data_IF_753592616455
#
_entry.id   IF_753592616455
#
_cell.length_a   1.000
_cell.length_b   1.000
_cell.length_c   1.000
_cell.angle_alpha   90.00
_cell.angle_beta   90.00
_cell.angle_gamma   90.00
#
_symmetry.space_group_name_H-M   'P 1'
#
loop_
_entity.id
_entity.type
_entity.pdbx_description
1 polymer ?
#
# COMPACT_ATOMS: atom_id res chain seq x y z
N UNK A 1 7.80 -20.27 73.12
CA UNK A 1 7.57 -19.21 73.49
C UNK A 1 7.73 -18.35 72.03
N UNK A 2 6.85 -17.84 71.80
CA UNK A 2 6.54 -16.66 72.62
C UNK A 2 7.27 -14.91 72.22
N UNK A 3 6.90 -14.37 71.76
CA UNK A 3 5.63 -13.59 70.22
C UNK A 3 5.31 -12.48 70.68
N UNK A 4 5.37 -11.53 70.08
CA UNK A 4 4.43 -10.21 70.13
C UNK A 4 4.33 -9.62 68.42
N UNK A 5 3.46 -8.93 68.50
CA UNK A 5 2.51 -8.97 67.38
C UNK A 5 1.89 -6.68 67.65
N UNK A 6 1.85 -6.13 66.76
CA UNK A 6 1.77 -5.89 65.55
C UNK A 6 2.94 -5.46 64.74
N UNK A 7 2.98 -4.20 63.99
CA UNK A 7 1.78 -2.55 63.59
C UNK A 7 2.02 -2.49 62.26
N UNK A 8 0.76 -2.23 61.27
CA UNK A 8 0.71 -1.64 60.02
C UNK A 8 1.23 -0.44 59.82
N UNK A 9 2.12 -0.49 58.29
CA UNK A 9 2.27 0.81 57.74
C UNK A 9 1.92 0.48 56.14
N UNK A 10 0.47 1.23 55.96
CA UNK A 10 -0.09 1.17 54.72
C UNK A 10 0.37 2.48 53.73
N UNK A 11 1.10 2.86 52.86
CA UNK A 11 0.76 4.21 52.19
C UNK A 11 1.66 3.64 50.84
N UNK A 12 -0.14 3.46 50.50
CA UNK A 12 -0.54 3.87 48.80
C UNK A 12 -0.25 4.91 48.28
N UNK A 13 -0.03 5.07 47.00
CA UNK A 13 0.57 6.64 46.31
C UNK A 13 0.56 5.83 44.94
N UNK A 14 -0.20 6.28 44.21
CA UNK A 14 -0.48 5.85 42.74
C UNK A 14 -0.16 7.21 42.35
N UNK A 15 1.29 7.43 41.74
CA UNK A 15 1.66 8.99 40.93
C UNK A 15 1.52 8.32 39.33
N UNK A 16 0.58 9.08 38.36
CA UNK A 16 0.53 8.65 37.24
C UNK A 16 1.67 9.22 36.27
N UNK A 17 2.14 9.49 35.71
CA UNK A 17 2.82 9.86 35.19
C UNK A 17 2.71 11.07 34.53
N UNK A 18 1.82 11.53 34.76
CA UNK A 18 0.87 13.08 34.10
C UNK A 18 1.47 14.56 34.77
N UNK A 19 2.35 14.63 35.25
CA UNK A 19 1.98 15.49 36.29
C UNK A 19 3.79 16.42 35.89
N UNK A 20 4.42 15.64 34.93
CA UNK A 20 5.54 16.36 34.66
C UNK A 20 5.75 17.03 33.76
N UNK A 21 4.33 17.72 33.20
CA UNK A 21 4.61 18.14 31.49
C UNK A 21 3.63 19.92 32.09
N UNK A 22 3.78 20.33 33.01
CA UNK A 22 2.48 21.59 33.78
C UNK A 22 3.27 22.83 34.24
N UNK A 23 4.73 23.21 34.22
CA UNK A 23 5.12 24.19 34.48
C UNK A 23 6.48 24.26 33.97
N UNK A 24 6.79 25.69 32.73
CA UNK A 24 7.62 26.30 32.89
C UNK A 24 8.23 27.42 32.14
N UNK A 25 8.78 28.83 32.42
CA UNK A 25 8.84 30.03 31.64
C UNK A 25 9.37 29.61 30.63
N UNK A 26 9.07 30.78 29.74
CA UNK A 26 10.33 30.74 28.42
C UNK A 26 11.07 32.06 28.91
N UNK A 27 12.13 32.13 28.18
CA UNK A 27 13.16 32.82 28.47
C UNK A 27 14.54 32.76 27.35
N UNK A 28 14.88 33.88 26.86
CA UNK A 28 15.32 33.37 25.44
C UNK A 28 17.37 32.81 25.97
N UNK A 29 17.56 31.87 25.41
CA UNK A 29 19.10 31.34 25.00
C UNK A 29 19.20 31.34 23.52
N UNK A 30 19.95 31.44 22.80
CA UNK A 30 20.42 31.07 21.33
C UNK A 30 21.10 29.49 21.75
N UNK A 31 20.40 28.60 21.58
CA UNK A 31 19.88 27.19 21.25
C UNK A 31 19.07 26.49 21.09
N UNK A 32 19.00 25.39 20.88
CA UNK A 32 17.34 24.49 20.68
C UNK A 32 16.80 24.23 22.04
N UNK A 33 16.02 24.90 21.62
CA UNK A 33 14.68 24.83 23.23
C UNK A 33 14.34 23.44 23.78
N UNK A 34 15.25 22.50 23.72
CA UNK A 34 15.03 21.23 23.76
C UNK A 34 16.43 20.15 24.45
N UNK A 35 17.36 20.97 25.26
CA UNK A 35 18.80 20.39 25.25
C UNK A 35 18.51 18.52 25.38
N UNK A 36 17.38 18.10 26.29
CA UNK A 36 17.30 17.44 27.41
C UNK A 36 16.56 16.18 26.12
N UNK A 37 16.06 16.61 24.85
CA UNK A 37 15.55 15.82 23.84
C UNK A 37 17.31 15.06 23.29
N UNK A 38 18.07 15.38 23.62
CA UNK A 38 19.42 14.63 22.71
C UNK A 38 20.36 13.85 23.66
N UNK A 39 19.55 13.94 25.06
CA UNK A 39 20.31 13.13 25.74
C UNK A 39 19.32 11.85 26.15
N UNK A 40 18.37 11.47 25.94
CA UNK A 40 17.10 10.37 26.06
C UNK A 40 18.09 8.87 25.30
N UNK A 41 17.72 8.38 26.31
CA UNK A 41 18.01 6.43 25.72
C UNK A 41 17.48 6.19 24.55
N UNK A 42 17.48 5.10 23.81
CA UNK A 42 17.10 4.93 22.66
C UNK A 42 15.98 4.28 22.97
N UNK A 43 15.70 3.56 23.62
CA UNK A 43 13.82 3.07 24.10
C UNK A 43 12.92 4.16 24.54
N UNK A 44 13.73 5.22 25.98
CA UNK A 44 12.87 6.27 25.80
C UNK A 44 12.57 7.12 24.54
N UNK A 45 13.52 7.71 23.68
CA UNK A 45 13.48 8.23 22.50
C UNK A 45 12.14 7.58 21.72
N UNK A 46 12.46 6.32 21.43
CA UNK A 46 11.39 5.63 20.53
C UNK A 46 10.24 5.44 21.02
N UNK A 47 9.62 5.32 22.60
CA UNK A 47 8.64 5.76 22.90
C UNK A 47 7.94 7.25 22.60
N UNK A 48 9.21 8.49 22.94
CA UNK A 48 8.77 10.00 22.54
C UNK A 48 8.18 10.38 21.26
N UNK A 49 9.21 9.76 20.50
CA UNK A 49 8.42 9.42 19.33
C UNK A 49 7.07 8.92 18.31
N UNK A 50 6.88 7.72 19.53
CA UNK A 50 5.39 7.60 19.37
C UNK A 50 4.45 8.47 19.63
N UNK A 51 4.76 8.35 20.44
CA UNK A 51 3.64 9.54 21.23
C UNK A 51 3.66 11.08 20.27
N UNK A 52 4.50 11.75 20.16
CA UNK A 52 5.06 12.39 19.78
C UNK A 52 3.81 12.79 17.81
N UNK A 53 4.19 11.35 17.25
CA UNK A 53 3.84 11.57 15.68
C UNK A 53 2.38 11.02 15.67
N UNK A 54 1.55 10.22 16.80
CA UNK A 54 0.45 10.18 17.66
C UNK A 54 -0.44 11.77 17.42
N UNK A 55 0.31 12.59 18.32
CA UNK A 55 0.07 13.59 18.70
C UNK A 55 -0.16 15.04 17.40
N UNK A 56 1.06 14.96 16.78
CA UNK A 56 0.92 15.66 15.95
C UNK A 56 -0.02 15.15 14.67
N UNK A 57 -0.37 14.36 14.61
CA UNK A 57 -1.42 13.68 13.59
C UNK A 57 -2.42 13.88 13.93
N UNK A 58 -3.27 13.73 15.21
CA UNK A 58 -3.92 14.69 15.65
C UNK A 58 -4.10 16.20 15.37
N UNK A 59 -3.14 16.63 15.39
CA UNK A 59 -3.43 17.88 15.41
C UNK A 59 -3.58 18.59 14.06
N UNK A 60 -2.88 17.70 12.95
CA UNK A 60 -2.85 17.68 11.12
C UNK A 60 -4.64 17.47 10.74
N UNK A 61 -4.84 16.18 11.41
CA UNK A 61 -6.78 16.01 11.39
C UNK A 61 -7.55 16.97 12.18
N UNK A 62 -6.90 17.91 13.26
CA UNK A 62 -7.97 18.85 13.50
C UNK A 62 -7.73 20.20 12.44
N UNK A 63 -7.02 20.61 11.55
CA UNK A 63 -6.58 21.12 11.27
C UNK A 63 -5.36 22.31 11.96
N UNK A 64 -5.02 22.37 13.02
CA UNK A 64 -4.61 23.09 14.02
C UNK A 64 -2.89 23.14 13.87
N UNK A 65 -2.95 24.07 12.75
CA UNK A 65 -1.44 23.93 11.96
C UNK A 65 -0.31 24.71 13.37
N UNK A 66 -0.74 25.23 14.07
CA UNK A 66 0.64 25.56 15.05
C UNK A 66 0.55 24.47 15.82
N UNK A 67 0.05 23.51 16.43
CA UNK A 67 0.27 22.49 17.26
C UNK A 67 1.07 21.67 16.37
N UNK A 68 1.23 21.33 15.16
CA UNK A 68 1.05 20.55 14.17
C UNK A 68 2.34 20.67 14.16
N UNK A 69 2.92 22.06 13.92
CA UNK A 69 4.20 22.91 13.57
C UNK A 69 4.95 22.94 14.64
N UNK A 70 4.72 22.93 16.10
CA UNK A 70 5.39 22.35 17.45
C UNK A 70 5.71 21.02 17.69
N UNK A 71 5.02 19.85 17.00
CA UNK A 71 4.76 18.71 16.98
C UNK A 71 5.88 18.25 15.97
N UNK A 72 5.92 18.56 14.96
CA UNK A 72 6.66 18.23 13.90
C UNK A 72 8.48 18.88 14.08
N UNK A 73 8.28 20.27 14.44
CA UNK A 73 9.53 20.98 15.30
C UNK A 73 10.53 19.65 16.49
N UNK A 74 9.71 19.11 17.20
CA UNK A 74 9.77 18.53 17.73
C UNK A 74 10.30 17.08 17.72
N UNK A 75 9.44 16.46 16.79
CA UNK A 75 10.10 15.12 15.95
C UNK A 75 11.12 15.53 15.12
N UNK A 76 11.30 16.44 14.24
CA UNK A 76 12.70 17.00 13.63
C UNK A 76 14.52 16.77 14.10
N UNK A 77 13.96 16.78 15.77
CA UNK A 77 15.01 17.23 16.43
C UNK A 77 15.26 15.31 17.13
N UNK A 78 14.46 14.47 17.17
CA UNK A 78 14.50 12.99 17.41
C UNK A 78 14.73 11.99 16.22
N UNK A 79 14.15 12.07 15.08
CA UNK A 79 14.07 11.65 14.19
C UNK A 79 15.23 11.30 12.93
N UNK A 80 15.67 10.25 12.30
CA UNK A 80 16.69 10.63 11.47
C UNK A 80 16.43 9.28 10.53
N UNK A 81 16.60 9.87 9.03
CA UNK A 81 16.87 8.46 8.08
C UNK A 81 17.80 7.42 8.21
N UNK A 82 19.02 7.85 8.90
CA UNK A 82 20.63 7.41 9.48
C UNK A 82 20.55 6.58 10.65
N UNK A 83 19.17 6.83 11.53
CA UNK A 83 19.00 6.32 12.76
C UNK A 83 18.43 4.92 13.15
N UNK A 84 18.31 4.58 14.79
CA UNK A 84 17.15 3.32 14.82
C UNK A 84 16.00 3.37 13.96
N UNK A 85 15.27 2.17 14.22
CA UNK A 85 14.26 2.04 13.58
C UNK A 85 12.89 2.80 14.16
N UNK A 86 13.06 3.28 14.95
CA UNK A 86 11.85 4.18 15.18
C UNK A 86 12.34 5.96 15.29
N UNK A 87 13.75 5.85 14.94
CA UNK A 87 14.34 7.35 14.42
C UNK A 87 13.76 7.12 12.95
N UNK A 88 14.05 6.64 12.26
CA UNK A 88 13.39 6.11 10.66
C UNK A 88 11.97 6.23 10.18
N UNK A 89 11.57 5.02 10.99
CA UNK A 89 9.89 5.15 10.52
C UNK A 89 9.70 6.84 11.31
N UNK A 90 9.84 7.47 12.51
CA UNK A 90 9.55 8.86 12.42
C UNK A 90 9.89 9.99 11.46
N UNK A 91 10.71 9.41 10.65
CA UNK A 91 11.60 10.55 9.64
C UNK A 91 10.11 10.82 8.51
N UNK A 92 10.50 9.37 7.76
CA UNK A 92 9.21 9.28 6.91
C UNK A 92 7.71 9.35 6.96
N UNK A 93 7.35 9.22 8.48
CA UNK A 93 5.87 9.67 9.10
C UNK A 93 5.72 11.23 9.59
N UNK A 94 6.95 12.39 9.37
CA UNK A 94 6.87 13.36 9.53
C UNK A 94 6.82 14.33 8.23
N UNK A 95 7.41 13.74 7.62
CA UNK A 95 7.59 14.15 6.01
C UNK A 95 6.02 13.89 5.42
N UNK A 96 5.58 12.77 5.26
CA UNK A 96 4.29 12.50 5.27
C UNK A 96 3.05 13.59 5.99
N UNK A 97 3.72 13.73 7.02
CA UNK A 97 2.71 14.84 8.33
C UNK A 97 2.55 16.21 7.37
N UNK A 98 3.76 16.54 7.26
CA UNK A 98 4.27 17.90 6.66
C UNK A 98 3.78 17.98 5.48
N UNK A 99 3.96 16.99 4.01
CA UNK A 99 3.59 17.57 2.80
C UNK A 99 1.62 16.97 3.23
N UNK A 100 1.33 16.44 4.19
CA UNK A 100 -0.46 16.97 4.41
C UNK A 100 -0.84 18.16 4.31
N UNK A 101 0.12 18.83 5.81
CA UNK A 101 -0.18 20.30 5.98
C UNK A 101 0.23 21.03 4.51
N UNK A 102 1.51 21.27 4.36
CA UNK A 102 2.24 22.09 2.61
C UNK A 102 0.41 21.85 1.54
N UNK A 103 -0.53 20.60 1.46
CA UNK A 103 -1.34 20.88 0.62
C UNK A 103 -2.79 21.53 1.04
N UNK A 104 -2.70 21.91 2.31
CA UNK A 104 -3.55 23.45 2.31
C UNK A 104 -3.34 24.69 1.93
N UNK A 105 -1.76 24.91 1.47
CA UNK A 105 -1.50 26.10 0.76
C UNK A 105 -1.21 25.07 -1.07
N UNK A 106 -1.93 25.17 -1.48
CA UNK A 106 -1.45 24.79 -2.99
C UNK A 106 -0.90 25.64 -4.01
N UNK A 107 -0.60 26.75 -3.90
CA UNK A 107 0.40 27.27 -4.58
C UNK A 107 2.12 27.06 -4.12
N UNK A 108 1.96 26.99 -3.07
CA UNK A 108 3.00 26.92 -1.96
C UNK A 108 3.48 25.35 -2.24
N UNK A 109 2.68 24.23 -2.22
CA UNK A 109 2.62 22.93 -2.35
C UNK A 109 3.05 22.74 -3.78
N UNK A 110 2.66 23.26 -4.60
CA UNK A 110 3.05 23.19 -6.20
C UNK A 110 4.56 24.16 -6.62
N UNK A 111 4.71 25.31 -5.73
CA UNK A 111 6.23 25.80 -6.04
C UNK A 111 7.37 24.77 -5.31
N UNK A 112 7.14 24.51 -4.18
CA UNK A 112 8.15 23.42 -3.41
C UNK A 112 8.36 22.02 -4.35
N UNK A 113 7.61 21.59 -4.88
CA UNK A 113 7.49 20.47 -5.79
C UNK A 113 7.61 20.46 -7.11
N UNK A 114 7.75 21.88 -8.01
CA UNK A 114 8.21 22.24 -9.31
C UNK A 114 9.26 21.75 -9.60
N UNK A 115 10.42 21.26 -9.29
CA UNK A 115 11.40 20.81 -9.01
C UNK A 115 12.01 18.80 -9.25
N UNK A 116 10.73 18.88 -8.36
CA UNK A 116 11.14 17.37 -8.12
C UNK A 116 11.34 16.26 -9.76
N UNK A 117 12.31 15.33 -9.89
CA UNK A 117 12.28 14.95 -10.95
C UNK A 117 12.49 13.29 -10.53
N UNK A 118 10.98 12.72 -10.97
CA UNK A 118 11.32 11.26 -11.00
C UNK A 118 12.10 10.53 -11.68
N UNK A 119 13.20 9.51 -11.05
CA UNK A 119 13.38 8.48 -11.31
C UNK A 119 13.41 8.22 -11.88
N UNK A 120 12.63 7.41 -12.96
CA UNK A 120 12.12 6.01 -13.19
C UNK A 120 13.33 4.59 -13.22
N UNK A 121 13.86 5.02 -13.95
CA UNK A 121 15.77 4.08 -13.43
C UNK A 121 15.48 3.61 -11.84
N UNK A 122 15.19 4.70 -11.42
CA UNK A 122 15.24 4.27 -9.69
C UNK A 122 14.26 3.68 -9.15
N UNK A 123 12.89 4.22 -9.70
CA UNK A 123 11.65 3.38 -9.46
C UNK A 123 11.50 2.20 -9.72
N UNK A 124 12.36 1.64 -10.49
CA UNK A 124 12.90 0.30 -10.96
C UNK A 124 14.03 -0.69 -10.26
N UNK A 125 15.13 0.13 -10.23
CA UNK A 125 16.07 -0.42 -9.25
C UNK A 125 15.33 -0.83 -7.57
N UNK A 126 14.54 -0.14 -7.43
CA UNK A 126 13.67 -0.23 -5.85
C UNK A 126 13.06 -1.24 -5.80
N UNK A 127 12.07 -1.39 -6.65
CA UNK A 127 11.61 -2.81 -7.11
C UNK A 127 12.15 -3.90 -7.02
N UNK A 128 13.12 -4.01 -7.57
CA UNK A 128 14.30 -5.24 -7.70
C UNK A 128 14.98 -5.10 -6.82
N UNK A 129 15.22 -4.04 -6.05
CA UNK A 129 16.13 -4.27 -4.30
C UNK A 129 14.81 -5.24 -3.49
N UNK A 130 13.79 -4.68 -3.41
CA UNK A 130 13.00 -5.21 -2.59
C UNK A 130 12.47 -6.54 -3.05
N UNK A 131 12.54 -7.22 -4.10
CA UNK A 131 12.24 -8.40 -4.67
C UNK A 131 13.63 -9.30 -4.08
N UNK A 132 14.72 -8.80 -3.97
CA UNK A 132 15.99 -9.21 -3.61
C UNK A 132 15.95 -9.42 -1.97
N UNK A 133 15.99 -8.41 -1.32
CA UNK A 133 15.94 -8.67 -0.43
C UNK A 133 14.95 -9.12 1.00
N UNK A 134 13.66 -8.57 0.15
CA UNK A 134 12.71 -9.37 1.29
C UNK A 134 12.29 -10.86 0.64
N UNK A 135 11.61 -11.65 1.32
CA UNK A 135 11.25 -12.81 0.88
C UNK A 135 9.47 -12.90 0.24
N UNK A 136 8.83 -11.82 0.35
CA UNK A 136 7.38 -11.17 0.47
C UNK A 136 7.16 -11.93 -1.28
N UNK A 137 7.45 -11.44 -2.39
CA UNK A 137 7.34 -11.46 -3.86
C UNK A 137 7.94 -13.05 -3.94
N UNK A 138 8.74 -13.69 -3.63
CA UNK A 138 9.53 -14.91 -4.20
C UNK A 138 8.44 -16.06 -3.65
N UNK A 139 7.93 -15.70 -2.18
CA UNK A 139 6.77 -16.58 -1.65
C UNK A 139 5.70 -16.87 -2.54
N UNK A 140 4.65 -15.23 -2.71
CA UNK A 140 4.12 -15.36 -3.38
C UNK A 140 3.71 -15.84 -5.13
N UNK A 141 5.22 -16.01 -5.81
CA UNK A 141 5.18 -16.40 -6.95
C UNK A 141 5.44 -17.69 -6.55
N UNK A 142 5.89 -18.53 -5.91
CA UNK A 142 6.02 -20.19 -5.51
C UNK A 142 4.54 -20.28 -5.54
N UNK A 143 3.87 -19.94 -4.78
CA UNK A 143 2.57 -20.15 -4.09
C UNK A 143 1.71 -19.86 -5.84
N UNK A 144 1.77 -18.51 -6.40
CA UNK A 144 1.14 -18.42 -7.60
C UNK A 144 1.11 -19.33 -8.73
N UNK A 145 2.61 -19.66 -9.17
CA UNK A 145 3.05 -20.75 -10.00
C UNK A 145 2.60 -22.19 -9.65
N UNK A 146 2.50 -22.51 -8.71
CA UNK A 146 1.88 -24.11 -7.98
C UNK A 146 0.41 -23.62 -7.96
N UNK A 147 -0.36 -22.99 -8.22
CA UNK A 147 -1.69 -23.08 -8.35
C UNK A 147 -2.38 -22.53 -9.57
N UNK A 148 -1.48 -22.14 -10.88
CA UNK A 148 -1.15 -21.84 -11.83
C UNK A 148 -0.89 -23.29 -12.75
N UNK A 149 -0.26 -24.21 -11.95
CA UNK A 149 0.32 -25.48 -12.59
C UNK A 149 -0.43 -26.21 -12.31
N UNK A 150 -1.56 -26.51 -11.24
CA UNK A 150 -2.70 -27.54 -10.55
C UNK A 150 -3.56 -26.71 -11.63
N UNK A 151 -3.95 -25.71 -11.94
CA UNK A 151 -5.14 -25.13 -13.06
C UNK A 151 -5.15 -25.45 -14.38
N UNK A 152 -4.10 -25.55 -14.90
CA UNK A 152 -3.42 -25.75 -16.08
C UNK A 152 -2.94 -27.56 -16.37
N UNK A 153 -3.80 -28.54 -15.30
CA UNK A 153 -2.91 -30.03 -15.50
C UNK A 153 -4.29 -30.16 -16.89
N UNK A 154 -3.31 -30.99 -17.64
CA UNK A 154 -4.46 -31.35 -19.18
C UNK A 154 -4.42 -30.12 -20.29
N UNK A 155 -3.74 -29.37 -19.68
CA UNK A 155 -4.45 -27.85 -20.55
C UNK A 155 -3.15 -28.01 -21.85
N UNK A 156 -3.13 -28.25 -23.25
CA UNK A 156 -2.42 -27.69 -24.19
C UNK A 156 -2.12 -26.38 -24.84
N UNK A 157 -2.64 -25.56 -24.34
CA UNK A 157 -3.21 -24.00 -24.45
C UNK A 157 -2.96 -23.12 -23.70
N UNK A 158 -2.21 -22.60 -22.90
CA UNK A 158 -2.23 -21.86 -21.98
C UNK A 158 -2.19 -20.43 -21.87
N UNK A 159 -2.80 -19.63 -21.85
CA UNK A 159 -2.79 -18.05 -21.50
C UNK A 159 -2.64 -17.72 -19.89
N UNK A 160 -1.20 -16.76 -19.72
CA UNK A 160 -1.64 -16.03 -18.47
C UNK A 160 -1.52 -14.39 -18.56
N UNK A 161 -2.16 -13.79 -18.22
CA UNK A 161 -2.05 -12.58 -17.96
C UNK A 161 -1.70 -12.02 -16.78
N UNK A 162 -0.34 -11.65 -16.60
CA UNK A 162 0.56 -11.10 -15.58
C UNK A 162 -0.18 -9.23 -15.37
N UNK A 163 -0.81 -8.82 -14.54
CA UNK A 163 -1.34 -7.36 -14.22
C UNK A 163 0.26 -6.38 -13.71
N UNK A 164 1.23 -7.27 -13.66
CA UNK A 164 2.46 -5.98 -12.98
C UNK A 164 3.63 -6.91 -13.42
N UNK A 165 3.94 -7.13 -15.04
CA UNK A 165 5.22 -7.83 -15.58
C UNK A 165 6.42 -6.86 -15.42
N UNK A 166 6.52 -7.20 -14.12
CA UNK A 166 8.25 -6.45 -13.66
C UNK A 166 9.56 -7.50 -13.15
N UNK A 167 9.45 -8.64 -12.79
CA UNK A 167 10.43 -9.44 -12.54
C UNK A 167 10.05 -10.85 -13.24
N UNK A 168 10.83 -11.15 -14.11
CA UNK A 168 10.83 -12.75 -15.08
C UNK A 168 11.20 -13.72 -14.26
N UNK A 169 11.58 -13.33 -12.97
CA UNK A 169 11.98 -14.89 -12.49
C UNK A 169 11.05 -15.46 -11.89
N UNK A 170 9.59 -15.26 -11.62
CA UNK A 170 8.23 -15.45 -11.60
C UNK A 170 8.09 -16.93 -12.64
N UNK A 171 8.02 -16.19 -14.01
CA UNK A 171 7.85 -16.82 -15.12
C UNK A 171 8.49 -17.75 -15.44
N UNK A 172 10.14 -17.48 -15.71
CA UNK A 172 11.20 -18.69 -15.63
C UNK A 172 10.98 -19.70 -14.71
N UNK A 173 10.50 -19.70 -13.42
CA UNK A 173 10.59 -20.87 -12.52
C UNK A 173 9.05 -21.31 -13.18
N UNK A 174 8.16 -20.94 -13.80
CA UNK A 174 7.05 -21.58 -14.11
C UNK A 174 7.18 -22.48 -15.27
N UNK A 175 8.65 -21.59 -16.61
CA UNK A 175 8.47 -22.46 -17.65
C UNK A 175 9.50 -23.49 -17.43
N UNK A 176 9.97 -23.41 -16.44
CA UNK A 176 11.04 -24.95 -15.90
C UNK A 176 10.20 -25.85 -15.11
N UNK A 177 9.13 -25.86 -14.36
CA UNK A 177 8.28 -26.51 -14.01
C UNK A 177 7.13 -27.05 -14.86
N UNK A 178 6.91 -26.24 -16.12
CA UNK A 178 5.58 -26.67 -17.10
C UNK A 178 6.69 -27.81 -18.08
N UNK A 179 7.87 -27.27 -18.40
CA UNK A 179 8.51 -28.52 -18.65
C UNK A 179 9.18 -29.99 -18.57
N UNK A 180 9.14 -29.96 -17.09
CA UNK A 180 8.99 -30.84 -16.64
C UNK A 180 7.63 -31.99 -16.33
N UNK A 181 6.83 -31.36 -17.03
CA UNK A 181 5.51 -32.06 -17.06
C UNK A 181 5.48 -33.32 -17.62
N UNK A 182 4.68 -34.46 -17.05
CA UNK A 182 4.89 -35.94 -17.65
C UNK A 182 3.87 -35.44 -19.06
N UNK A 183 2.95 -34.79 -19.18
CA UNK A 183 2.49 -34.70 -20.79
C UNK A 183 3.04 -33.98 -21.99
N UNK A 184 4.85 -33.24 -21.59
CA UNK A 184 4.99 -32.55 -21.76
C UNK A 184 5.01 -30.72 -22.40
N UNK A 185 5.74 -30.15 -22.44
CA UNK A 185 5.57 -28.64 -22.00
C UNK A 185 3.94 -28.05 -22.86
N UNK A 186 3.31 -27.41 -22.20
CA UNK A 186 2.15 -26.76 -23.36
C UNK A 186 2.71 -25.74 -24.33
N UNK A 187 1.66 -25.01 -25.57
CA UNK A 187 2.15 -24.06 -25.70
C UNK A 187 1.23 -23.04 -25.09
N UNK A 188 2.56 -21.78 -24.75
CA UNK A 188 2.34 -21.16 -23.22
C UNK A 188 2.32 -19.47 -24.26
N UNK A 189 1.43 -18.71 -23.96
CA UNK A 189 1.44 -17.78 -23.93
C UNK A 189 1.23 -16.66 -22.80
N UNK A 190 2.42 -15.96 -22.72
CA UNK A 190 1.92 -14.79 -21.35
C UNK A 190 1.96 -13.34 -22.09
N UNK A 191 0.79 -12.20 -21.66
CA UNK A 191 0.59 -11.48 -21.61
C UNK A 191 0.72 -10.11 -20.57
N UNK A 192 2.16 -9.55 -20.49
CA UNK A 192 2.85 -9.12 -19.41
C UNK A 192 1.84 -7.49 -19.93
N UNK A 193 1.49 -6.46 -18.59
CA UNK A 193 1.20 -5.60 -18.57
C UNK A 193 2.20 -4.55 -17.71
N UNK A 194 2.75 -3.65 -18.10
CA UNK A 194 3.39 -2.83 -17.33
C UNK A 194 3.43 -1.09 -17.79
N UNK A 195 3.56 -0.22 -16.83
CA UNK A 195 3.61 1.19 -17.42
C UNK A 195 4.86 1.50 -18.27
N UNK A 196 6.26 0.93 -18.05
CA UNK A 196 7.40 1.05 -18.98
C UNK A 196 7.91 0.03 -19.55
N UNK A 197 7.98 0.65 -20.85
CA UNK A 197 8.42 -0.18 -21.80
C UNK A 197 9.80 -1.55 -21.74
N UNK A 198 10.80 -0.73 -21.83
CA UNK A 198 12.10 -1.27 -21.26
C UNK A 198 11.93 -2.75 -20.44
N UNK A 199 11.33 -2.38 -19.16
CA UNK A 199 10.65 -3.62 -18.63
C UNK A 199 10.45 -4.69 -18.96
N UNK A 200 9.06 -4.52 -19.59
CA UNK A 200 8.94 -5.50 -20.69
C UNK A 200 9.33 -5.81 -21.97
N UNK A 201 10.54 -5.02 -22.54
CA UNK A 201 11.24 -5.80 -23.50
C UNK A 201 12.56 -6.61 -22.60
N UNK A 202 12.55 -5.81 -21.50
CA UNK A 202 14.19 -7.04 -20.65
C UNK A 202 12.47 -8.41 -20.34
N UNK A 203 11.70 -8.24 -19.78
CA UNK A 203 11.21 -9.63 -19.98
C UNK A 203 11.02 -10.69 -21.18
N UNK A 204 10.41 -9.86 -22.33
CA UNK A 204 10.47 -10.22 -23.44
C UNK A 204 11.36 -11.13 -23.48
N UNK A 205 12.66 -10.81 -23.34
CA UNK A 205 13.88 -11.49 -24.58
C UNK A 205 14.39 -12.44 -22.82
N UNK A 206 14.46 -12.14 -21.36
CA UNK A 206 14.60 -13.16 -20.77
C UNK A 206 13.54 -14.36 -20.45
N UNK A 207 12.32 -14.13 -20.91
CA UNK A 207 11.44 -15.31 -20.93
C UNK A 207 11.39 -16.35 -22.58
N UNK A 208 11.88 -15.25 -23.14
CA UNK A 208 12.15 -15.95 -25.00
C UNK A 208 13.30 -16.75 -24.87
N UNK A 209 14.43 -16.22 -24.06
CA UNK A 209 15.60 -17.04 -24.36
C UNK A 209 15.35 -18.13 -23.24
N UNK A 210 14.53 -18.28 -22.23
CA UNK A 210 14.55 -19.14 -21.34
C UNK A 210 13.78 -20.09 -21.99
N UNK A 211 12.56 -20.12 -22.61
CA UNK A 211 11.79 -20.85 -23.36
C UNK A 211 12.25 -21.53 -24.80
N UNK A 212 13.52 -21.17 -25.15
CA UNK A 212 14.15 -21.50 -26.14
C UNK A 212 15.03 -22.58 -25.82
N UNK A 213 15.75 -22.53 -24.68
CA UNK A 213 16.17 -23.38 -23.78
C UNK A 213 15.84 -25.08 -23.52
N UNK A 214 14.40 -24.67 -22.76
CA UNK A 214 13.41 -25.34 -22.92
C UNK A 214 12.49 -26.21 -23.64
N UNK A 215 12.88 -26.07 -25.44
CA UNK A 215 12.20 -26.26 -26.05
C UNK A 215 10.27 -26.17 -25.87
N UNK A 216 9.90 -25.59 -25.36
CA UNK A 216 8.89 -24.53 -25.12
C UNK A 216 7.93 -23.71 -25.95
N UNK A 217 6.81 -24.40 -26.69
CA UNK A 217 6.22 -23.17 -27.72
C UNK A 217 5.66 -21.95 -26.82
N UNK A 218 5.86 -20.74 -27.49
CA UNK A 218 6.06 -19.68 -26.75
C UNK A 218 5.63 -18.31 -26.95
N UNK A 219 5.00 -17.58 -26.43
CA UNK A 219 4.37 -16.20 -27.18
C UNK A 219 4.34 -15.16 -25.99
N UNK A 220 5.57 -14.10 -26.09
CA UNK A 220 5.19 -12.95 -25.19
C UNK A 220 4.51 -11.66 -26.01
N UNK A 221 3.68 -11.27 -25.05
CA UNK A 221 2.16 -10.33 -25.56
C UNK A 221 2.76 -8.81 -24.74
N UNK A 222 3.44 -8.00 -25.00
CA UNK A 222 3.55 -6.83 -24.01
C UNK A 222 2.87 -5.54 -24.48
N UNK A 223 1.99 -5.36 -23.06
CA UNK A 223 0.74 -3.70 -23.16
C UNK A 223 1.65 -3.12 -22.27
N UNK A 224 2.83 -1.91 -23.15
CA UNK A 224 3.00 -0.63 -22.21
C UNK A 224 1.60 0.46 -21.89
N UNK A 225 1.49 0.13 -20.45
CA UNK A 225 -0.33 0.94 -20.30
C UNK A 225 -0.44 0.56 -18.55
N UNK A 226 -1.52 1.48 -17.55
CA UNK A 226 -1.37 1.73 -16.77
C UNK A 226 -2.86 0.68 -16.58
N UNK A 227 -2.84 -0.65 -15.50
CA UNK A 227 -3.80 -1.07 -15.36
C UNK A 227 -4.70 -0.50 -15.47
N UNK A 228 -5.01 0.82 -15.08
CA UNK A 228 -6.63 1.37 -15.04
C UNK A 228 -6.88 1.78 -16.31
N UNK A 229 -6.16 1.62 -17.07
CA UNK A 229 -6.42 2.24 -18.58
C UNK A 229 -6.32 0.70 -19.84
N UNK A 230 -6.50 -0.40 -19.28
CA UNK A 230 -6.52 -1.50 -20.05
C UNK A 230 -7.73 -2.51 -20.93
N UNK A 231 -8.40 -2.44 -21.48
CA UNK A 231 -9.52 -3.03 -21.64
C UNK A 231 -8.93 -4.04 -21.84
N UNK A 232 -9.43 -5.07 -20.94
CA UNK A 232 -9.08 -6.64 -20.34
C UNK A 232 -9.71 -7.72 -21.63
N UNK A 233 -11.04 -7.48 -21.92
CA UNK A 233 -11.73 -8.03 -22.21
C UNK A 233 -11.43 -8.45 -24.01
N UNK A 234 -10.74 -7.29 -24.57
CA UNK A 234 -9.51 -7.43 -25.73
C UNK A 234 -8.81 -8.46 -25.69
N UNK A 235 -8.34 -8.96 -24.43
CA UNK A 235 -7.19 -9.75 -24.09
C UNK A 235 -7.76 -10.95 -24.36
N UNK A 236 -8.80 -11.39 -24.11
CA UNK A 236 -9.78 -12.94 -24.66
C UNK A 236 -9.32 -13.58 -25.96
N UNK A 237 -8.39 -14.73 -25.58
CA UNK A 237 -8.88 -16.00 -26.83
C UNK A 237 -9.25 -16.84 -26.43
N UNK A 238 -9.94 -17.54 -27.93
CA UNK A 238 -11.03 -18.87 -27.65
C UNK A 238 -9.96 -20.12 -27.61
N UNK A 239 -10.21 -21.45 -26.75
CA UNK A 239 -9.14 -22.20 -27.21
C UNK A 239 -8.03 -22.24 -26.49
N UNK A 240 -7.75 -21.22 -25.88
CA UNK A 240 -6.76 -21.27 -24.70
C UNK A 240 -7.62 -21.34 -22.87
N UNK A 241 -6.07 -21.91 -22.32
CA UNK A 241 -6.97 -21.90 -20.90
C UNK A 241 -6.19 -20.92 -20.36
N UNK A 242 -7.08 -20.04 -19.58
CA UNK A 242 -6.57 -18.29 -19.28
C UNK A 242 -6.12 -18.58 -17.46
N UNK A 243 -5.12 -18.26 -17.43
CA UNK A 243 -4.62 -18.04 -15.52
C UNK A 243 -4.27 -16.15 -15.89
N UNK A 244 -4.82 -15.44 -14.66
CA UNK A 244 -3.95 -14.50 -14.19
C UNK A 244 -3.53 -14.45 -12.99
N UNK A 245 -2.75 -13.41 -13.22
CA UNK A 245 -1.96 -12.95 -11.85
C UNK A 245 -1.79 -11.29 -11.41
N UNK A 246 -2.50 -11.05 -10.09
CA UNK A 246 -2.30 -9.79 -9.86
C UNK A 246 -1.56 -9.80 -8.30
N UNK A 247 -0.07 -9.00 -8.62
CA UNK A 247 0.78 -8.96 -7.66
C UNK A 247 0.75 -7.25 -7.35
N UNK A 248 0.35 -6.88 -5.62
CA UNK A 248 -0.14 -5.67 -5.28
C UNK A 248 -0.33 -4.25 -6.56
N UNK A 249 -1.53 -5.07 -6.98
CA UNK A 249 -2.55 -3.92 -8.16
C UNK A 249 -3.68 -3.59 -7.68
N UNK A 250 -4.41 -4.26 -7.28
CA UNK A 250 -5.84 -4.06 -6.90
C UNK A 250 -6.16 -3.25 -5.72
N UNK A 251 -5.59 -3.05 -4.75
CA UNK A 251 -5.34 -1.59 -4.12
C UNK A 251 -5.85 -0.14 -5.10
N UNK A 252 -4.75 -0.19 -5.74
CA UNK A 252 -5.24 1.28 -6.62
C UNK A 252 -6.40 1.30 -7.42
N UNK A 253 -7.03 0.60 -7.98
CA UNK A 253 -8.11 0.57 -8.12
C UNK A 253 -9.35 1.20 -7.30
N UNK A 254 -9.32 1.11 -6.21
CA UNK A 254 -9.94 1.70 -4.90
C UNK A 254 -9.56 2.79 -5.08
N UNK A 255 -8.86 3.60 -5.63
CA UNK A 255 -8.89 5.15 -5.53
C UNK A 255 -10.28 5.81 -6.96
N UNK A 256 -10.76 6.42 -5.35
CA UNK A 256 -11.86 6.77 -5.84
C UNK A 256 -11.94 8.80 -6.06
N UNK A 257 -12.74 9.17 -6.74
CA UNK A 257 -12.86 10.68 -6.75
C UNK A 257 -13.74 11.16 -5.55
N UNK A 258 -13.16 11.30 -4.39
CA UNK A 258 -13.71 11.72 -3.48
C UNK A 258 -15.41 13.05 -3.44
N UNK A 259 -14.79 13.72 -4.70
CA UNK A 259 -15.62 14.43 -4.71
C UNK A 259 -16.98 14.50 -5.35
N UNK A 260 -17.76 13.45 -5.28
CA UNK A 260 -19.13 13.03 -5.57
C UNK A 260 -20.13 13.00 -4.50
N UNK A 261 -20.51 14.55 -4.08
CA UNK A 261 -21.70 14.72 -3.43
C UNK A 261 -22.83 13.90 -3.60
N UNK A 262 -23.35 13.02 -2.46
CA UNK A 262 -24.54 12.35 -2.31
C UNK A 262 -25.93 13.37 -2.71
N UNK A 263 -26.19 12.68 -4.45
CA UNK A 263 -27.00 12.71 -5.12
C UNK A 263 -27.63 11.78 -5.70
N UNK A 264 -28.22 11.10 -4.51
CA UNK A 264 -29.27 9.88 -4.62
C UNK A 264 -31.16 10.21 -4.27
N UNK A 265 -31.15 11.43 -4.40
CA UNK A 265 -32.61 12.01 -4.06
C UNK A 265 -33.26 12.76 -5.01
N UNK A 266 -33.92 12.60 -5.88
CA UNK A 266 -34.92 12.71 -7.08
C UNK A 266 -35.41 13.57 -6.77
N UNK A 267 -35.45 15.11 -7.28
CA UNK A 267 -36.08 16.63 -7.60
C UNK A 267 -35.83 16.43 -8.96
N UNK A 268 -37.31 16.94 -9.49
CA UNK A 268 -37.48 17.36 -11.03
C UNK A 268 -36.85 18.45 -11.75
N UNK A 269 -37.05 18.38 -12.63
CA UNK A 269 -36.56 19.09 -14.06
C UNK A 269 -36.24 20.75 -13.65
N UNK A 270 -34.58 20.58 -14.54
CA UNK A 270 -34.94 22.54 -15.10
C UNK A 270 -34.17 22.10 -16.05
N UNK A 271 -34.42 22.35 -17.44
CA UNK A 271 -33.58 22.50 -18.68
C UNK A 271 -32.85 23.70 -19.34
N UNK A 272 -31.77 23.85 -19.83
CA UNK A 272 -31.23 24.37 -21.06
C UNK A 272 -30.24 24.47 -21.50
N UNK A 273 -29.78 23.85 -22.84
CA UNK A 273 -28.71 24.27 -23.37
C UNK A 273 -26.86 24.23 -23.06
N UNK A 274 -26.18 23.15 -23.56
CA UNK A 274 -24.89 23.62 -23.71
C UNK A 274 -24.25 24.33 -24.48
N UNK A 275 -23.73 25.39 -24.37
CA UNK A 275 -22.56 25.80 -25.67
C UNK A 275 -20.81 25.92 -24.79
N UNK A 276 -20.07 25.79 -25.99
CA UNK A 276 -18.44 26.22 -25.67
C UNK A 276 -17.55 26.06 -25.06
N UNK A 277 -16.84 25.15 -24.91
CA UNK A 277 -15.22 25.40 -25.11
C UNK A 277 -14.93 26.33 -26.37
N UNK A 278 -14.27 26.62 -25.52
CA UNK A 278 -13.21 27.78 -26.50
C UNK A 278 -12.91 29.02 -26.56
N UNK A 279 -11.47 29.41 -25.68
CA UNK A 279 -10.51 30.29 -25.62
C UNK A 279 -9.28 30.52 -24.35
N UNK A 280 -8.43 29.89 -24.44
CA UNK A 280 -6.92 30.43 -23.97
C UNK A 280 -6.62 31.22 -25.20
N UNK A 281 -5.74 32.48 -24.43
CA UNK A 281 -5.07 32.87 -25.77
C UNK A 281 -6.08 34.94 -26.14
N UNK A 282 -6.11 35.23 -25.25
CA UNK A 282 -5.58 36.60 -25.05
C UNK A 282 -5.18 37.14 -24.09
N UNK A 283 -3.25 37.47 -23.87
CA UNK A 283 -2.83 38.03 -22.71
C UNK A 283 -3.34 39.64 -23.19
N UNK A 284 -3.93 40.29 -21.92
CA UNK A 284 -3.78 41.65 -21.70
C UNK A 284 -3.52 42.11 -20.29
N UNK A 285 -2.78 43.02 -19.73
CA UNK A 285 -2.26 43.40 -18.50
C UNK A 285 -2.52 44.57 -18.01
N UNK A 286 -3.45 44.38 -17.07
CA UNK A 286 -3.69 45.97 -16.30
C UNK A 286 -4.87 45.48 -15.11
N UNK A 287 -4.93 46.17 -13.91
CA UNK A 287 -5.41 46.04 -12.93
C UNK A 287 -6.06 45.04 -12.06
N UNK A 288 -4.76 44.18 -11.57
CA UNK A 288 -4.70 43.02 -10.73
C UNK A 288 -5.13 44.08 -8.87
N UNK A 289 -5.94 44.67 -9.17
CA UNK A 289 -5.88 45.72 -7.97
C UNK A 289 -7.19 46.04 -7.21
N UNK A 290 -8.62 45.73 -8.33
CA UNK A 290 -10.11 46.47 -8.28
C UNK A 290 -10.79 44.68 -7.57
N UNK A 291 -10.64 43.58 -7.32
CA UNK A 291 -11.14 42.26 -6.95
C UNK A 291 -10.97 41.97 -5.63
N UNK A 292 -10.65 42.79 -4.57
CA UNK A 292 -10.61 42.80 -3.28
C UNK A 292 -10.91 43.48 -2.75
N UNK A 293 -12.44 44.12 -2.29
CA UNK A 293 -13.83 44.65 -1.91
C UNK A 293 -14.63 43.60 -1.68
N UNK A 294 -15.12 43.62 -0.46
CA UNK A 294 -16.30 42.66 -0.15
C UNK A 294 -16.55 41.57 -0.76
N UNK A 295 -17.00 40.19 -0.05
CA UNK A 295 -18.01 40.20 1.18
C UNK A 295 -16.92 40.03 2.26
N UNK A 296 -18.26 39.97 3.51
CA UNK A 296 -17.77 39.58 4.63
C UNK A 296 -19.01 38.96 5.51
N UNK A 297 -18.41 38.72 6.76
CA UNK A 297 -19.84 37.62 7.79
C UNK A 297 -20.78 37.03 6.82
N UNK A 298 -20.66 35.48 7.20
CA UNK A 298 -21.35 34.51 7.79
C UNK A 298 -20.63 33.03 8.17
N UNK A 299 -19.78 32.60 9.22
CA UNK A 299 -19.16 31.90 9.63
C UNK A 299 -19.60 30.93 11.04
N UNK A 300 -20.24 30.54 11.40
CA UNK A 300 -20.46 30.00 12.35
C UNK A 300 -22.10 28.71 12.74
N UNK A 301 -21.89 27.87 13.36
CA UNK A 301 -22.77 27.23 14.35
C UNK A 301 -22.48 25.58 13.24
N UNK A 302 -22.66 24.37 14.25
CA UNK A 302 -21.91 23.65 14.46
C UNK A 302 -22.17 21.83 14.14
N UNK A 303 -21.24 20.89 14.66
CA UNK A 303 -21.05 19.93 14.76
C UNK A 303 -21.78 19.52 15.54
N UNK A 304 -22.33 18.44 14.90
CA UNK A 304 -23.04 17.31 15.92
C UNK A 304 -22.22 15.93 15.77
N UNK A 305 -21.63 15.37 16.89
CA UNK A 305 -21.07 14.47 17.20
C UNK A 305 -21.72 12.98 17.13
N UNK A 306 -20.53 11.94 16.96
CA UNK A 306 -20.72 10.68 17.69
C UNK A 306 -21.75 9.82 17.87
N UNK A 307 -22.04 8.63 16.94
CA UNK A 307 -22.98 7.33 17.59
C UNK A 307 -22.65 6.10 16.60
N UNK A 308 -22.77 4.87 17.51
CA UNK A 308 -22.34 3.63 16.99
C UNK A 308 -21.26 3.01 16.27
N UNK A 309 -20.16 2.89 16.88
CA UNK A 309 -19.89 1.00 16.58
C UNK A 309 -20.46 0.55 15.10
N UNK A 310 -18.71 0.03 14.26
CA UNK A 310 -17.86 -0.87 14.14
C UNK A 310 -19.31 -1.58 13.60
N UNK A 311 -19.77 -1.87 12.29
CA UNK A 311 -20.75 -2.87 11.51
C UNK A 311 -19.87 -2.30 10.00
N UNK A 312 -19.34 -3.63 9.06
CA UNK A 312 -18.88 -3.01 7.88
C UNK A 312 -19.76 -2.69 7.24
N UNK A 313 -20.72 -2.33 6.82
CA UNK A 313 -21.77 -2.06 6.11
C UNK A 313 -21.87 -2.18 4.35
N UNK A 314 -22.55 -3.17 3.90
CA UNK A 314 -22.23 -3.77 1.83
C UNK A 314 -21.55 -2.29 1.32
N UNK A 315 -22.29 -1.24 1.17
CA UNK A 315 -21.77 0.00 0.45
C UNK A 315 -20.35 0.59 0.53
N UNK A 316 -19.76 -0.32 1.70
CA UNK A 316 -18.11 0.28 1.87
C UNK A 316 -17.20 -0.60 0.59
N UNK A 317 -17.93 -1.73 0.23
CA UNK A 317 -17.38 -2.77 -0.04
C UNK A 317 -17.63 -2.00 -1.90
N UNK A 318 -18.82 -2.15 -2.15
CA UNK A 318 -19.10 -1.33 -3.80
C UNK A 318 -18.58 0.25 -3.75
N UNK A 319 -17.80 1.01 -3.14
CA UNK A 319 -17.61 2.15 -3.53
C UNK A 319 -16.68 2.88 -4.22
N UNK A 320 -16.18 1.62 -4.94
CA UNK A 320 -14.99 2.05 -6.47
C UNK A 320 -15.66 1.12 -7.90
N UNK A 321 -16.40 2.47 -8.59
CA UNK A 321 -16.46 1.70 -10.45
C UNK A 321 -15.75 1.46 -10.47
N UNK A 322 -14.50 2.17 -10.70
CA UNK A 322 -13.09 1.47 -11.37
C UNK A 322 -13.06 -0.32 -11.08
N UNK A 323 -12.72 -0.53 -9.79
CA UNK A 323 -12.90 -1.42 -9.13
C UNK A 323 -14.08 -2.63 -9.72
N UNK A 324 -15.21 -2.33 -9.44
CA UNK A 324 -16.41 -2.56 -9.93
C UNK A 324 -16.27 -3.20 -11.82
N UNK A 325 -15.83 -2.53 -12.51
CA UNK A 325 -15.70 -2.81 -14.13
C UNK A 325 -14.73 -3.56 -14.52
N UNK A 326 -13.61 -2.99 -13.52
CA UNK A 326 -11.91 -4.08 -13.12
C UNK A 326 -12.73 -5.79 -13.42
N UNK A 327 -13.30 -5.69 -12.28
CA UNK A 327 -13.76 -7.52 -11.57
C UNK A 327 -14.57 -8.02 -12.40
N UNK A 328 -15.41 -6.83 -13.34
CA UNK A 328 -16.59 -7.71 -14.38
C UNK A 328 -16.18 -7.77 -15.69
N UNK A 329 -14.79 -7.46 -15.74
CA UNK A 329 -14.16 -7.96 -17.51
C UNK A 329 -12.95 -9.10 -16.91
N UNK A 330 -12.95 -8.67 -15.31
CA UNK A 330 -11.79 -9.87 -15.24
C UNK A 330 -12.63 -11.12 -15.49
N UNK A 331 -13.91 -10.92 -14.98
CA UNK A 331 -14.88 -12.36 -14.94
C UNK A 331 -15.53 -12.38 -16.20
N UNK A 332 -15.84 -12.00 -17.05
CA UNK A 332 -16.05 -12.07 -18.28
C UNK A 332 -14.87 -12.36 -19.12
N UNK A 333 -13.52 -12.33 -18.74
CA UNK A 333 -12.53 -13.45 -19.87
C UNK A 333 -13.17 -14.83 -19.53
N UNK A 334 -13.86 -15.17 -17.92
CA UNK A 334 -13.94 -16.07 -18.05
C UNK A 334 -12.59 -17.51 -17.20
N UNK A 335 -11.57 -16.85 -16.49
CA UNK A 335 -10.02 -17.41 -16.07
C UNK A 335 -10.40 -18.91 -15.53
N UNK A 336 -9.50 -19.78 -15.66
CA UNK A 336 -9.53 -21.10 -15.10
C UNK A 336 -9.24 -20.56 -13.41
N UNK A 337 -8.37 -20.08 -13.20
CA UNK A 337 -7.52 -19.15 -12.04
C UNK A 337 -7.15 -17.52 -12.25
N UNK A 338 -7.22 -17.07 -11.06
CA UNK A 338 -6.94 -15.73 -10.61
C UNK A 338 -6.11 -16.10 -9.70
N UNK A 339 -5.16 -15.64 -9.35
CA UNK A 339 -4.24 -15.44 -8.06
C UNK A 339 -4.13 -14.01 -7.71
N UNK A 340 -4.29 -13.91 -6.51
CA UNK A 340 -4.28 -12.36 -5.90
C UNK A 340 -3.31 -11.95 -4.99
N UNK A 341 -2.04 -11.31 -4.78
CA UNK A 341 -1.61 -11.05 -4.07
C UNK A 341 -1.44 -9.46 -3.62
N UNK A 342 -1.83 -9.40 -1.99
CA UNK A 342 -2.20 -7.88 -1.90
C UNK A 342 -1.19 -7.48 -0.41
N UNK A 343 -0.94 -6.47 -0.36
CA UNK A 343 -0.50 -6.02 1.22
C UNK A 343 -1.94 -6.33 2.72
N UNK A 344 -1.41 -7.19 3.30
CA UNK A 344 -2.52 -7.01 4.79
C UNK A 344 -2.46 -6.45 5.60
N UNK A 345 -2.97 -5.12 5.37
CA UNK A 345 -3.42 -3.87 6.38
C UNK A 345 -4.46 -3.15 5.88
N UNK A 346 -5.15 -2.65 6.29
CA UNK A 346 -5.98 -1.52 6.78
C UNK A 346 -5.94 0.01 6.47
N UNK A 347 -5.29 -0.01 5.21
CA UNK A 347 -4.62 1.49 4.93
C UNK A 347 -5.65 2.28 4.29
N UNK A 348 -6.61 1.91 3.87
CA UNK A 348 -8.17 2.31 3.30
C UNK A 348 -8.99 3.02 4.60
N UNK A 349 -8.28 3.56 5.63
CA UNK A 349 -9.28 4.00 6.50
C UNK A 349 -9.63 5.44 6.33
N UNK A 350 -11.17 5.60 6.44
CA UNK A 350 -11.40 6.59 6.51
C UNK A 350 -10.85 8.32 7.01
N UNK A 351 -10.61 8.28 8.11
CA UNK A 351 -10.16 9.27 9.10
C UNK A 351 -8.27 8.97 8.75
N UNK A 352 -7.49 10.29 9.08
CA UNK A 352 -6.33 10.55 9.24
C UNK A 352 -5.65 9.41 9.74
N UNK A 353 -6.63 9.13 11.14
CA UNK A 353 -5.74 8.49 12.82
C UNK A 353 -5.80 7.29 12.35
N UNK A 354 -6.80 6.61 11.43
CA UNK A 354 -6.92 5.07 10.97
C UNK A 354 -6.01 5.17 10.64
N UNK A 355 -5.51 5.76 9.49
CA UNK A 355 -4.63 5.63 8.32
C UNK A 355 -2.77 5.49 8.95
N UNK A 356 -2.94 6.55 9.46
CA UNK A 356 -1.60 6.66 10.54
C UNK A 356 -1.56 5.66 11.65
N UNK A 357 -2.07 5.17 12.47
CA UNK A 357 -1.96 3.78 13.40
C UNK A 357 -2.22 2.78 12.53
N UNK A 358 -2.23 2.16 11.42
CA UNK A 358 -2.33 0.97 11.13
C UNK A 358 -1.18 0.94 9.82
N UNK A 359 -0.84 2.34 9.72
CA UNK A 359 0.53 2.24 8.34
C UNK A 359 2.05 2.29 9.75
N UNK A 360 1.48 3.13 10.45
CA UNK A 360 2.49 2.86 11.72
C UNK A 360 3.22 1.27 12.09
N UNK A 361 1.44 0.77 12.53
CA UNK A 361 1.88 -0.91 13.00
C UNK A 361 2.35 -1.63 11.91
N UNK A 362 2.42 -1.35 10.47
CA UNK A 362 2.27 -1.86 9.28
C UNK A 362 4.16 -1.88 9.00
N UNK A 363 4.41 -0.59 9.09
CA UNK A 363 5.62 -0.43 8.39
C UNK A 363 7.10 -0.44 9.69
N UNK A 364 6.39 -0.30 11.13
CA UNK A 364 6.88 -1.09 12.25
C UNK A 364 7.88 -2.44 11.89
N UNK A 365 7.21 -3.40 11.25
CA UNK A 365 7.72 -4.51 10.80
C UNK A 365 7.92 -4.34 9.48
N UNK A 366 8.03 -3.85 8.80
CA UNK A 366 8.38 -3.40 7.13
C UNK A 366 9.92 -3.10 7.47
N UNK A 367 10.00 -2.02 8.14
CA UNK A 367 11.67 -1.48 8.63
C UNK A 367 12.18 -2.39 9.55
N UNK A 368 11.83 -3.43 10.26
CA UNK A 368 12.13 -4.57 11.34
C UNK A 368 13.12 -5.50 10.34
N UNK A 369 12.06 -6.10 9.17
CA UNK A 369 12.29 -6.82 8.35
C UNK A 369 13.97 -6.29 7.49
N UNK A 370 14.39 -5.34 7.49
CA UNK A 370 15.46 -4.71 7.08
C UNK A 370 16.63 -4.43 8.32
N UNK A 371 15.77 -4.12 9.08
CA UNK A 371 17.07 -4.05 10.13
C UNK A 371 17.59 -5.56 11.03
N UNK A 372 16.49 -6.23 11.05
CA UNK A 372 17.35 -7.99 11.30
C UNK A 372 18.54 -8.55 10.14
N UNK A 373 18.35 -8.23 9.07
CA UNK A 373 19.08 -8.55 7.20
C UNK A 373 20.06 -7.78 6.89
N UNK A 374 19.98 -6.41 7.31
CA UNK A 374 20.84 -5.41 6.64
C UNK A 374 21.51 -3.86 7.71
N UNK A 375 22.52 -3.95 7.77
CA UNK A 375 23.27 -2.95 8.29
C UNK A 375 22.67 -1.39 7.63
N UNK A 376 22.64 -0.93 8.99
CA UNK A 376 21.57 0.69 8.62
C UNK A 376 22.57 1.75 7.89
N UNK A 377 23.84 1.03 7.48
CA UNK A 377 24.76 1.95 6.51
C UNK A 377 24.64 1.62 4.66
N UNK A 378 23.68 0.36 4.78
CA UNK A 378 23.48 -0.07 3.67
C UNK A 378 22.75 0.89 2.37
N UNK A 379 23.31 1.36 1.08
CA UNK A 379 22.59 2.11 0.52
C UNK A 379 21.19 1.72 -0.45
N UNK A 380 21.11 0.45 -0.27
CA UNK A 380 20.43 -0.73 -0.95
C UNK A 380 18.98 -0.75 -0.03
N UNK A 381 19.40 -0.68 0.92
CA UNK A 381 18.22 -0.55 2.19
C UNK A 381 17.62 1.14 2.55
N UNK A 382 18.82 1.75 2.30
CA UNK A 382 18.49 3.11 2.42
C UNK A 382 17.42 3.76 1.28
N UNK A 383 17.77 3.12 0.11
CA UNK A 383 17.00 3.26 -1.56
C UNK A 383 15.45 2.54 -1.05
N UNK A 384 15.38 1.52 -0.81
CA UNK A 384 13.88 0.54 -0.54
C UNK A 384 13.28 1.47 0.62
N UNK A 385 13.90 1.93 1.76
CA UNK A 385 12.93 2.38 3.17
C UNK A 385 12.65 4.03 2.20
N UNK A 386 13.62 4.73 2.13
CA UNK A 386 12.81 5.96 1.11
C UNK A 386 11.93 5.77 0.25
N UNK A 387 12.68 5.02 -0.98
CA UNK A 387 11.90 5.19 -2.18
C UNK A 387 10.81 4.55 -2.20
N UNK A 388 10.47 3.15 -2.09
CA UNK A 388 9.07 2.26 -1.97
C UNK A 388 8.14 2.67 -0.15
N UNK A 389 8.98 2.52 0.37
CA UNK A 389 8.27 2.70 2.16
C UNK A 389 8.20 4.19 2.32
N UNK A 390 9.08 5.13 2.12
CA UNK A 390 8.47 6.47 2.16
C UNK A 390 7.24 6.74 1.33
N UNK A 391 7.38 6.44 0.11
CA UNK A 391 6.70 7.37 -1.01
C UNK A 391 5.16 6.93 -0.38
N UNK A 392 5.10 5.39 -0.12
CA UNK A 392 4.26 4.53 0.66
C UNK A 392 3.29 5.24 1.68
N UNK A 393 3.87 5.27 2.67
CA UNK A 393 3.37 6.22 3.28
C UNK A 393 3.14 7.18 3.21
N UNK A 394 3.84 8.54 2.18
CA UNK A 394 3.13 9.34 2.08
C UNK A 394 1.97 9.24 1.31
N UNK A 395 1.64 8.71 0.46
CA UNK A 395 0.52 8.31 -0.25
C UNK A 395 -0.42 8.10 0.61
N UNK A 396 -0.33 7.18 1.59
CA UNK A 396 -1.41 7.03 2.74
C UNK A 396 -1.98 7.66 3.23
N UNK A 397 -0.94 8.82 3.50
CA UNK A 397 -0.84 9.63 5.06
C UNK A 397 -1.06 11.22 4.32
N UNK A 398 -0.62 11.43 3.00
CA UNK A 398 -0.68 12.71 2.83
C UNK A 398 -1.76 13.05 0.97
N UNK A 399 -2.46 11.88 0.48
CA UNK A 399 -2.96 12.07 -0.32
C UNK A 399 -4.50 11.76 -0.02
N UNK A 400 -5.25 12.55 -0.95
CA UNK A 400 -6.63 11.75 -0.82
C UNK A 400 -7.34 11.58 -2.43
N UNK A 401 -8.55 10.83 -2.13
CA UNK A 401 -9.69 11.39 -3.93
C UNK A 401 -8.41 9.92 -4.63
N UNK A 402 -8.29 10.10 -6.00
CA UNK A 402 -7.59 9.48 -7.10
C UNK A 402 -6.05 10.04 -6.48
N UNK A 403 -5.54 10.66 -5.74
CA UNK A 403 -4.25 10.74 -5.47
C UNK A 403 -3.68 9.50 -4.28
N UNK A 404 -4.74 9.43 -3.79
CA UNK A 404 -4.47 8.58 -2.96
C UNK A 404 -4.57 6.97 -3.57
N UNK A 405 -3.37 6.05 -3.94
CA UNK A 405 -3.33 5.01 -4.22
C UNK A 405 -3.81 3.73 -3.72
N UNK A 406 -2.41 4.00 -2.88
CA UNK A 406 -2.12 3.11 -1.74
C UNK A 406 -3.22 2.61 -0.55
N UNK A 407 -4.26 2.12 -1.09
CA UNK A 407 -5.25 1.86 -0.26
C UNK A 407 -5.30 0.50 0.15
N UNK A 408 -4.61 -0.05 0.98
CA UNK A 408 -4.69 -1.63 0.97
C UNK A 408 -5.34 -2.11 2.28
N UNK A 409 -6.14 -2.87 1.51
CA UNK A 409 -7.42 -3.54 2.20
C UNK A 409 -6.45 -4.98 2.83
N UNK A 410 -7.49 -5.56 3.91
CA UNK A 410 -7.30 -6.67 4.27
C UNK A 410 -8.04 -8.25 3.81
N UNK A 411 -7.25 -9.33 3.77
CA UNK A 411 -7.78 -10.47 3.25
C UNK A 411 -9.29 -10.56 3.12
N UNK A 412 -9.76 -10.06 4.69
CA UNK A 412 -11.26 -10.33 4.44
C UNK A 412 -12.42 -9.49 3.47
N UNK A 413 -11.87 -8.60 3.54
CA UNK A 413 -12.39 -7.54 2.33
C UNK A 413 -12.48 -8.23 1.05
N UNK A 414 -11.18 -8.32 0.92
CA UNK A 414 -10.46 -8.92 -0.46
C UNK A 414 -11.47 -10.42 -1.16
N UNK A 415 -11.78 -11.04 -0.23
CA UNK A 415 -12.37 -12.16 -0.45
C UNK A 415 -13.98 -11.96 -0.68
N UNK A 416 -14.41 -10.76 0.41
CA UNK A 416 -16.20 -10.92 0.05
C UNK A 416 -16.18 -9.84 -0.68
N UNK A 417 -15.22 -8.30 -1.41
CA UNK A 417 -15.12 -8.15 -2.57
C UNK A 417 -15.09 -9.08 -3.73
N UNK A 418 -14.48 -10.31 -3.74
CA UNK A 418 -13.96 -11.52 -5.03
C UNK A 418 -15.61 -12.24 -5.08
N UNK A 419 -15.66 -12.59 -3.95
CA UNK A 419 -17.45 -13.16 -3.76
C UNK A 419 -18.47 -13.03 -4.56
N UNK A 420 -18.31 -11.10 -3.98
CA UNK A 420 -19.72 -10.56 -4.57
C UNK A 420 -19.44 -10.55 -6.42
N UNK A 421 -18.08 -10.64 -6.88
CA UNK A 421 -17.92 -10.14 -8.33
C UNK A 421 -18.15 -12.09 -8.40
N UNK A 422 -18.41 -13.08 -8.17
CA UNK A 422 -18.72 -14.22 -9.19
C UNK A 422 -17.43 -14.67 -9.10
N UNK A 423 -16.53 -14.78 -8.50
CA UNK A 423 -15.03 -15.46 -8.01
C UNK A 423 -15.62 -17.00 -7.12
N UNK A 424 -15.17 -17.86 -6.91
CA UNK A 424 -15.51 -18.87 -6.19
C UNK A 424 -14.09 -18.94 -5.60
N UNK A 425 -13.92 -19.31 -4.54
CA UNK A 425 -12.24 -19.22 -3.55
C UNK A 425 -11.74 -20.65 -4.00
N UNK A 426 -10.31 -20.62 -4.50
CA UNK A 426 -10.01 -22.08 -4.35
C UNK A 426 -8.64 -22.00 -3.44
N UNK A 427 -9.02 -23.20 -2.02
CA UNK A 427 -7.72 -23.30 -1.33
C UNK A 427 -6.48 -23.59 -1.80
N UNK A 428 -5.38 -22.86 -1.67
CA UNK A 428 -4.07 -23.08 -1.99
C UNK A 428 -3.89 -24.30 -1.56
N UNK A 429 -3.33 -25.13 -2.45
CA UNK A 429 -2.69 -26.85 -2.23
C UNK A 429 -1.61 -26.82 -0.98
N UNK A 430 -1.49 -28.10 -0.37
CA UNK A 430 -0.64 -28.63 0.75
C UNK A 430 0.80 -28.71 0.20
N UNK A 431 1.32 -28.71 -2.16
CA UNK A 431 1.77 -28.75 -2.14
C UNK A 431 2.78 -27.21 -2.27
N UNK A 432 2.05 -26.03 -2.97
CA UNK A 432 2.88 -24.98 -2.64
C UNK A 432 3.37 -24.43 -1.51
N UNK A 433 1.98 -24.54 -0.48
CA UNK A 433 2.34 -24.26 0.76
C UNK A 433 3.81 -25.07 1.73
N UNK A 434 4.01 -26.35 0.76
CA UNK A 434 5.15 -26.88 1.82
C UNK A 434 6.12 -26.52 0.87
N UNK A 435 6.15 -26.15 -0.67
CA UNK A 435 7.43 -25.39 -1.29
C UNK A 435 7.61 -24.30 -0.41
N UNK A 436 6.62 -22.76 -0.60
CA UNK A 436 6.81 -21.78 0.19
C UNK A 436 7.35 -22.11 1.41
N UNK A 437 7.22 -22.68 2.30
CA UNK A 437 7.59 -23.27 3.72
C UNK A 437 9.31 -23.59 3.58
N UNK A 438 9.94 -24.62 2.42
CA UNK A 438 10.82 -24.96 2.24
C UNK A 438 11.45 -23.50 1.66
N UNK A 439 11.26 -23.07 0.86
CA UNK A 439 11.56 -21.59 0.33
C UNK A 439 12.30 -20.77 1.39
N UNK A 440 11.31 -20.47 2.70
CA UNK A 440 11.68 -19.79 3.89
C UNK A 440 12.86 -20.43 4.81
N UNK A 441 13.08 -21.87 4.72
CA UNK A 441 13.63 -22.42 5.48
C UNK A 441 15.26 -22.33 4.87
N UNK A 442 15.06 -22.15 3.38
CA UNK A 442 16.62 -22.97 2.07
C UNK A 442 17.32 -21.33 2.41
N UNK A 443 16.67 -20.18 3.17
CA UNK A 443 17.91 -18.94 3.33
C UNK A 443 17.70 -18.30 4.33
N UNK A 444 18.25 -17.25 5.10
CA UNK A 444 18.34 -16.91 6.01
C UNK A 444 17.33 -16.13 6.68
N UNK A 445 15.87 -16.40 6.39
CA UNK A 445 14.33 -15.55 6.77
C UNK A 445 14.03 -15.61 8.34
N UNK A 446 15.05 -16.20 9.09
CA UNK A 446 14.48 -15.91 10.26
C UNK A 446 13.56 -14.48 10.82
N UNK A 447 12.28 -14.94 11.19
CA UNK A 447 11.37 -13.92 11.99
C UNK A 447 10.74 -14.08 11.02
N UNK A 448 10.60 -14.51 9.62
CA UNK A 448 9.29 -14.38 8.63
C UNK A 448 8.83 -15.75 9.42
N UNK A 449 7.92 -15.88 8.92
CA UNK A 449 6.19 -16.49 8.88
C UNK A 449 5.16 -16.48 8.06
N UNK A 450 4.91 -18.26 7.75
CA UNK A 450 3.74 -18.30 6.83
C UNK A 450 2.38 -18.86 7.66
N UNK A 451 1.36 -18.62 7.49
CA UNK A 451 0.36 -18.59 8.07
C UNK A 451 -0.73 -19.14 7.09
N UNK A 452 -2.21 -19.88 7.21
CA UNK A 452 -2.77 -20.11 6.49
C UNK A 452 -4.36 -20.16 7.27
N UNK A 453 -4.84 -19.42 6.45
CA UNK A 453 -6.00 -18.10 6.54
C UNK A 453 -7.39 -18.39 5.87
N UNK A 454 -8.83 -18.84 6.17
CA UNK A 454 -9.78 -19.31 4.81
C UNK A 454 -9.37 -19.60 3.84
N UNK A 455 -8.24 -20.89 3.47
CA UNK A 455 -7.99 -21.44 2.48
C UNK A 455 -6.74 -20.34 1.51
N UNK A 456 -6.62 -19.33 2.09
CA UNK A 456 -5.21 -18.24 1.04
C UNK A 456 -4.15 -18.33 2.45
N UNK A 457 -2.80 -17.91 1.66
CA UNK A 457 -1.49 -17.71 2.56
C UNK A 457 -1.23 -16.49 2.98
N UNK A 458 -1.26 -16.47 4.51
CA UNK A 458 -0.71 -15.31 4.83
C UNK A 458 0.94 -14.97 5.61
N UNK A 459 1.67 -14.25 4.50
CA UNK A 459 3.11 -13.89 4.75
C UNK A 459 3.43 -13.08 5.84
N UNK A 460 3.72 -13.64 7.12
CA UNK A 460 4.30 -12.27 8.39
C UNK A 460 5.07 -12.31 8.38
N UNK A 461 5.88 -10.99 9.22
CA UNK A 461 6.70 -10.73 10.16
C UNK A 461 6.45 -10.98 11.44
N UNK A 462 7.31 -12.03 12.21
CA UNK A 462 6.74 -12.48 13.53
C UNK A 462 5.57 -13.16 13.26
N UNK A 463 4.72 -12.19 14.05
CA UNK A 463 3.37 -12.74 14.33
C UNK A 463 2.49 -11.36 13.55
N UNK A 464 2.52 -10.28 12.80
CA UNK A 464 2.24 -9.64 11.97
C UNK A 464 2.21 -9.77 11.33
N UNK A 465 0.67 -9.98 10.53
CA UNK A 465 0.33 -9.75 8.74
C UNK A 465 1.28 -8.92 7.74
N UNK A 466 1.61 -9.11 6.69
CA UNK A 466 2.34 -8.24 6.35
C UNK A 466 1.79 -8.54 4.30
N UNK A 467 1.39 -9.85 3.89
CA UNK A 467 0.95 -10.02 2.75
C UNK A 467 0.19 -11.11 2.92
N UNK A 468 -0.61 -11.39 2.20
CA UNK A 468 -1.66 -12.08 1.55
C UNK A 468 -1.86 -12.93 0.23
N UNK A 469 -1.96 -13.61 -0.10
CA UNK A 469 -1.94 -14.81 -1.18
C UNK A 469 -2.78 -16.00 -1.15
N UNK A 470 -4.12 -15.02 -2.10
CA UNK A 470 -5.29 -16.20 -2.47
C UNK A 470 -5.40 -16.48 -4.15
N UNK A 471 -6.02 -17.70 -4.45
CA UNK A 471 -6.21 -18.24 -5.34
C UNK A 471 -8.18 -18.54 -5.74
N UNK A 472 -8.46 -18.26 -6.78
CA UNK A 472 -9.66 -18.22 -7.26
C UNK A 472 -9.88 -18.56 -9.21
N UNK A 473 -11.20 -18.93 -8.57
CA UNK A 473 -12.16 -19.87 -9.78
C UNK A 473 -12.87 -18.91 -10.69
N UNK A 474 -13.17 -18.97 -12.06
CA UNK A 474 -14.44 -18.44 -12.44
C UNK A 474 -15.56 -19.52 -11.86
N UNK A 475 -16.97 -18.93 -11.45
CA UNK A 475 -17.96 -19.50 -11.19
C UNK A 475 -19.11 -19.07 -11.41
N UNK A 476 -19.90 -19.79 -12.29
CA UNK A 476 -21.11 -19.44 -13.47
C UNK A 476 -22.35 -19.32 -11.95
N UNK A 477 -23.17 -18.47 -12.38
CA UNK A 477 -24.54 -18.52 -11.45
C UNK A 477 -25.01 -19.45 -11.97
N UNK A 478 -25.80 -19.84 -11.16
CA UNK A 478 -26.52 -21.41 -11.74
C UNK A 478 -28.13 -21.27 -11.65
#
# INVERSE_FOLDING_TARGET
MAGMVQEDGASSVSSSPLQFFSMMSLSPAFGSPYPWLRELKSEERGLCLIHLLVACANHVAAGSVENANIGLEQISHLASPDGDTVQRIAAYFTEALADRMLKAWPGLHKALNSTKISSITEEIIVQKLFFELCPFLKLSYVITNQAIVEAMEGEKMVHIIDLNSFEPAQWINLLQTLSARPEGPPHLRITGIHEQKEVLEQMALRLTEEAEKLDIPFQFNPIVSKLENVDLESLRKTGEALAVSSVLQMHRLLATDDEMPRRTSPSASRTSSSSHLQRVLHMNRRTLGEWLEKDSVLMFSPSPDSASASASTPLSLAASPKMGSFLNALWSLSPKVVVVTEQESNHNGPSLMERVMEALNFYAAMFDCLESTMSRASIERQKVEKMLFGEEIKNIIACEGIERRERHEKLEKWILRLELAGFGRMPLSYHGILQARRLLQSYGYDGYKIKEENGCLVICWQDRPLFSVSAWRFRRYD
#
